data_IF_048336421927
#
_entry.id   IF_048336421927
#
_cell.length_a   1.000
_cell.length_b   1.000
_cell.length_c   1.000
_cell.angle_alpha   90.00
_cell.angle_beta   90.00
_cell.angle_gamma   90.00
#
_symmetry.space_group_name_H-M   'P 1'
#
loop_
_entity.id
_entity.type
_entity.pdbx_description
1 polymer ?
#
# COMPACT_ATOMS: atom_id res chain seq x y z
N UNK A 1 8.35 15.15 -0.75
CA UNK A 1 7.19 14.48 -0.23
C UNK A 1 7.84 13.25 -0.11
N UNK A 2 7.78 12.28 1.23
CA UNK A 2 8.44 11.57 1.51
C UNK A 2 6.82 10.65 2.23
N UNK A 3 7.03 9.18 1.59
CA UNK A 3 5.90 8.49 1.79
C UNK A 3 6.35 7.28 2.61
N UNK A 4 5.65 7.12 3.99
CA UNK A 4 6.08 5.54 4.75
C UNK A 4 5.47 4.45 4.49
N UNK A 5 6.32 3.58 4.50
CA UNK A 5 5.61 2.15 3.91
C UNK A 5 5.92 1.07 4.59
N UNK A 6 5.32 -0.04 4.72
CA UNK A 6 5.42 -1.21 5.53
C UNK A 6 5.22 -2.36 4.32
N UNK A 7 6.01 -3.28 4.61
CA UNK A 7 5.70 -4.19 3.61
C UNK A 7 5.22 -5.18 4.82
N UNK A 8 4.19 -6.43 4.12
CA UNK A 8 3.94 -7.51 4.70
C UNK A 8 3.80 -8.52 3.50
N UNK A 9 4.94 -9.53 3.81
CA UNK A 9 4.80 -10.98 3.61
C UNK A 9 5.19 -12.04 4.08
N UNK A 10 5.02 -12.96 4.13
CA UNK A 10 5.58 -14.39 4.95
C UNK A 10 6.67 -15.03 4.15
N UNK A 11 7.21 -14.57 2.96
CA UNK A 11 8.44 -15.13 2.41
C UNK A 11 9.67 -14.38 2.62
N UNK A 12 10.66 -14.57 3.07
CA UNK A 12 11.26 -14.21 3.46
C UNK A 12 11.92 -13.58 2.28
N UNK A 13 12.38 -13.96 0.80
CA UNK A 13 12.57 -13.80 -0.58
C UNK A 13 11.70 -12.71 -0.80
N UNK A 14 10.37 -12.38 -0.80
CA UNK A 14 9.85 -11.59 -1.40
C UNK A 14 10.26 -10.15 -0.82
N UNK A 15 10.06 -10.34 1.13
CA UNK A 15 10.08 -9.21 1.43
C UNK A 15 11.84 -8.17 1.27
N UNK A 16 12.70 -9.19 1.51
CA UNK A 16 14.09 -9.25 0.44
C UNK A 16 13.58 -8.06 -0.63
N UNK A 17 13.12 -8.43 -1.21
CA UNK A 17 13.01 -8.20 -2.76
C UNK A 17 12.28 -7.05 -2.80
N UNK A 18 11.41 -6.69 -2.10
CA UNK A 18 10.51 -5.50 -2.25
C UNK A 18 11.48 -4.22 -0.99
N UNK A 19 11.91 -4.89 -0.30
CA UNK A 19 13.20 -4.09 0.39
C UNK A 19 13.89 -3.26 -0.41
N UNK A 20 14.66 -3.98 -1.24
CA UNK A 20 15.51 -3.93 -1.88
C UNK A 20 14.60 -2.65 -3.02
N UNK A 21 13.89 -2.65 -3.92
CA UNK A 21 12.88 -1.79 -4.65
C UNK A 21 12.94 -1.04 -3.75
N UNK A 22 12.44 -0.35 -2.59
CA UNK A 22 11.71 0.68 -1.82
C UNK A 22 13.24 1.17 -1.59
N UNK A 23 14.29 0.67 -1.29
CA UNK A 23 15.36 1.43 -1.24
C UNK A 23 15.86 2.02 -2.36
N UNK A 24 15.38 2.11 -3.64
CA UNK A 24 15.96 2.56 -4.49
C UNK A 24 15.17 3.75 -5.51
N UNK A 25 14.01 3.94 -4.19
CA UNK A 25 13.10 4.82 -5.17
C UNK A 25 12.71 5.91 -3.88
N UNK A 26 13.93 7.40 -3.93
CA UNK A 26 13.86 8.30 -3.04
C UNK A 26 12.83 8.65 -2.33
N UNK A 27 11.35 8.94 -3.10
CA UNK A 27 10.32 9.45 -2.38
C UNK A 27 9.57 8.32 -1.26
N UNK A 28 10.55 7.18 -1.33
CA UNK A 28 9.83 5.81 -0.06
C UNK A 28 10.59 6.07 0.77
N UNK A 29 10.15 5.69 2.15
CA UNK A 29 10.55 5.36 3.67
C UNK A 29 9.71 4.43 4.02
N UNK A 30 11.17 3.36 4.27
CA UNK A 30 10.52 2.02 4.93
C UNK A 30 10.46 2.13 6.03
N UNK A 31 9.38 1.82 7.01
CA UNK A 31 8.99 1.96 8.29
C UNK A 31 9.02 0.82 8.98
N UNK A 32 8.63 -0.01 8.41
CA UNK A 32 8.76 -1.18 9.15
C UNK A 32 8.41 -2.62 8.28
N UNK A 33 8.70 -3.59 8.57
CA UNK A 33 8.24 -5.02 8.03
C UNK A 33 7.74 -6.22 8.59
N UNK A 34 6.82 -6.50 8.32
CA UNK A 34 5.88 -7.69 8.68
C UNK A 34 6.07 -8.98 8.06
N UNK A 35 6.03 -10.11 8.83
CA UNK A 35 5.84 -11.54 8.77
C UNK A 35 4.69 -12.24 8.12
N UNK A 36 3.63 -12.04 9.23
CA UNK A 36 1.94 -12.15 8.94
C UNK A 36 0.89 -11.04 9.06
N UNK A 37 -0.24 -11.21 9.53
CA UNK A 37 -0.93 -10.43 9.80
C UNK A 37 -1.25 -9.85 10.91
N UNK A 38 -0.60 -10.67 11.65
CA UNK A 38 -0.74 -10.48 13.25
C UNK A 38 0.41 -9.27 13.84
N UNK A 39 1.66 -9.67 13.14
CA UNK A 39 2.45 -8.62 13.03
C UNK A 39 2.38 -7.52 12.38
N UNK A 40 1.31 -7.07 11.32
CA UNK A 40 0.99 -6.24 11.09
C UNK A 40 -0.03 -5.33 11.63
N UNK A 41 -0.76 -6.22 12.41
CA UNK A 41 -2.52 -5.23 12.85
C UNK A 41 -1.69 -5.15 14.29
N UNK A 42 -0.26 -5.46 15.12
CA UNK A 42 0.28 -4.71 15.93
C UNK A 42 0.96 -3.43 15.68
N UNK A 43 1.61 -3.39 14.64
CA UNK A 43 2.32 -2.38 14.45
C UNK A 43 0.88 -1.17 13.88
N UNK A 44 0.05 -1.29 13.02
CA UNK A 44 -1.31 -0.80 12.61
C UNK A 44 -1.50 -0.35 13.97
N UNK A 45 -1.23 -0.45 14.86
CA UNK A 45 -1.93 0.18 16.43
C UNK A 45 -1.39 1.36 16.88
N UNK A 46 0.01 1.42 16.34
CA UNK A 46 1.61 1.79 17.12
C UNK A 46 1.96 3.11 16.09
N UNK A 47 1.04 2.78 14.71
CA UNK A 47 2.05 3.61 13.50
C UNK A 47 1.13 3.90 12.44
N UNK A 48 1.01 4.42 11.92
CA UNK A 48 0.12 4.92 10.35
C UNK A 48 1.23 5.27 9.29
N UNK A 49 0.94 4.35 8.46
CA UNK A 49 2.37 4.17 7.05
C UNK A 49 1.30 4.76 6.23
N UNK A 50 1.73 5.58 5.36
CA UNK A 50 1.26 6.21 4.12
C UNK A 50 0.88 4.94 3.20
N UNK A 51 1.54 3.70 3.59
CA UNK A 51 1.62 2.78 1.73
C UNK A 51 1.52 1.53 3.08
N UNK A 52 0.79 0.83 2.04
CA UNK A 52 0.96 -0.90 2.60
C UNK A 52 1.44 -1.39 1.61
N UNK A 53 2.27 -2.54 1.50
CA UNK A 53 2.61 -3.59 0.81
C UNK A 53 2.27 -4.89 1.17
N UNK A 54 0.67 -5.43 0.90
CA UNK A 54 0.29 -6.71 1.17
C UNK A 54 0.24 -7.99 0.84
N UNK A 55 0.80 -9.15 0.76
CA UNK A 55 0.59 -10.21 0.47
C UNK A 55 -0.61 -10.52 0.64
N UNK A 56 -1.21 -11.53 0.13
CA UNK A 56 -2.18 -11.92 0.06
C UNK A 56 -2.88 -13.15 0.89
N UNK A 57 -1.52 -13.94 0.11
CA UNK A 57 -1.05 -15.67 1.45
C UNK A 57 -0.43 -15.41 2.21
N UNK A 58 -1.35 -15.62 3.54
CA UNK A 58 -0.36 -15.44 4.52
C UNK A 58 -0.96 -16.37 5.66
N UNK A 59 -0.55 -17.06 6.63
CA UNK A 59 -0.90 -17.92 7.46
C UNK A 59 -1.56 -17.08 8.69
N UNK A 60 -2.65 -17.97 9.08
CA UNK A 60 -3.71 -17.27 10.02
C UNK A 60 -4.88 -16.20 9.49
N UNK A 61 -4.03 -15.30 8.74
CA UNK A 61 -5.15 -14.40 8.29
C UNK A 61 -4.80 -14.05 6.92
N UNK A 62 -5.72 -14.19 5.82
CA UNK A 62 -5.01 -13.75 4.26
C UNK A 62 -4.74 -12.12 4.37
N UNK A 63 -4.18 -11.75 3.64
CA UNK A 63 -4.15 -10.28 3.23
C UNK A 63 -5.71 -9.46 2.98
N UNK A 64 -6.41 -10.14 2.42
CA UNK A 64 -7.83 -9.63 2.09
C UNK A 64 -8.79 -9.55 3.00
N UNK A 65 -8.84 -10.54 4.54
CA UNK A 65 -8.99 -10.83 5.49
C UNK A 65 -8.61 -9.54 6.27
N UNK A 66 -7.40 -9.31 6.59
CA UNK A 66 -6.67 -8.29 7.25
C UNK A 66 -7.39 -6.93 6.77
N UNK A 67 -7.08 -7.03 5.51
CA UNK A 67 -7.72 -5.32 5.25
C UNK A 67 -9.23 -5.41 5.43
N UNK A 68 -10.24 -6.18 5.34
CA UNK A 68 -11.81 -6.10 5.75
C UNK A 68 -11.87 -5.64 6.95
N UNK A 69 -10.93 -6.25 7.72
CA UNK A 69 -10.92 -5.77 9.43
C UNK A 69 -10.70 -4.67 9.73
N UNK A 70 -9.94 -3.59 8.90
CA UNK A 70 -9.39 -2.03 9.07
C UNK A 70 -10.51 -1.05 8.48
N UNK A 71 -10.43 -0.20 9.21
CA UNK A 71 -11.76 0.65 9.46
C UNK A 71 -11.21 2.12 8.55
N UNK A 72 -10.17 2.00 8.84
CA UNK A 72 -9.36 3.19 8.04
C UNK A 72 -7.99 3.11 7.59
N UNK A 73 -7.50 2.07 6.22
CA UNK A 73 -6.61 1.44 5.75
C UNK A 73 -5.93 2.54 5.31
N UNK A 74 -4.19 2.12 5.01
CA UNK A 74 -3.69 3.21 4.55
C UNK A 74 -3.81 3.03 2.68
N UNK A 75 -3.20 3.43 2.00
CA UNK A 75 -3.02 2.98 0.86
C UNK A 75 -2.27 1.81 0.55
N UNK A 76 -3.12 0.88 -0.25
CA UNK A 76 -2.45 -0.25 -0.09
C UNK A 76 -2.04 -0.89 -1.65
N UNK A 77 -0.66 -1.18 -1.97
CA UNK A 77 -0.40 -2.51 -3.08
C UNK A 77 -0.40 -3.97 -2.94
N UNK A 78 -1.47 -4.77 -3.07
CA UNK A 78 -1.81 -5.82 -2.96
C UNK A 78 -0.86 -6.62 -3.83
N UNK A 79 0.15 -7.81 -3.01
CA UNK A 79 0.99 -8.71 -4.14
C UNK A 79 0.47 -10.26 -3.91
N UNK A 80 0.72 -10.60 -4.97
CA UNK A 80 0.44 -12.09 -4.82
C UNK A 80 0.81 -13.02 -5.86
N UNK A 81 0.92 -14.33 -5.89
CA UNK A 81 1.62 -14.96 -6.93
C UNK A 81 0.10 -15.57 -7.95
N UNK A 82 -1.26 -14.85 -7.47
CA UNK A 82 -1.94 -15.54 -8.34
C UNK A 82 -3.14 -14.22 -8.98
N UNK A 83 -3.29 -14.28 -10.10
CA UNK A 83 -3.85 -13.15 -10.57
C UNK A 83 -5.62 -13.10 -10.39
N UNK A 84 -5.98 -14.48 -10.09
CA UNK A 84 -7.43 -14.46 -9.53
C UNK A 84 -8.05 -13.84 -8.55
N UNK A 85 -7.50 -13.26 -7.71
CA UNK A 85 -7.84 -12.59 -5.86
C UNK A 85 -7.70 -11.21 -6.94
N UNK A 86 -7.06 -10.49 -8.36
CA UNK A 86 -6.89 -8.90 -8.33
C UNK A 86 -8.47 -8.47 -8.58
N UNK A 87 -9.47 -8.99 -9.32
CA UNK A 87 -11.06 -8.49 -8.81
C UNK A 87 -11.42 -8.55 -7.32
N UNK A 88 -11.22 -9.10 -6.62
CA UNK A 88 -11.31 -9.10 -4.83
C UNK A 88 -11.06 -8.28 -4.62
N UNK A 89 -9.52 -7.99 -4.89
CA UNK A 89 -8.63 -6.88 -4.32
C UNK A 89 -9.10 -5.64 -4.61
N UNK A 90 -9.41 -5.57 -5.44
CA UNK A 90 -9.74 -4.34 -6.19
C UNK A 90 -11.65 -3.64 -5.41
N UNK A 91 -11.90 -4.76 -4.92
CA UNK A 91 -13.55 -4.29 -4.46
C UNK A 91 -13.16 -3.61 -2.60
N UNK A 92 -11.51 -3.68 -1.86
CA UNK A 92 -11.39 -3.35 -1.27
C UNK A 92 -10.52 -1.25 -1.34
N UNK A 93 -10.69 -0.74 -2.83
CA UNK A 93 -9.81 -0.15 -2.87
C UNK A 93 -8.88 0.50 -2.39
N UNK A 94 -7.72 -0.82 -3.18
CA UNK A 94 -6.07 -0.60 -3.19
C UNK A 94 -5.84 0.34 -4.52
N UNK A 95 -4.65 0.63 -4.46
CA UNK A 95 -4.03 1.28 -5.31
C UNK A 95 -3.53 0.74 -6.74
N UNK A 96 -3.18 -0.58 -6.59
CA UNK A 96 -2.81 -1.72 -7.53
C UNK A 96 -2.49 -3.16 -6.85
N UNK A 97 -2.25 -3.82 -7.83
CA UNK A 97 -1.80 -5.13 -7.48
C UNK A 97 -1.07 -5.64 -8.35
N UNK A 98 0.07 -5.94 -7.59
CA UNK A 98 1.46 -6.25 -8.50
C UNK A 98 1.51 -8.59 -8.29
N UNK A 99 1.79 -8.77 -9.46
CA UNK A 99 1.42 -10.18 -9.33
C UNK A 99 3.06 -10.85 -9.26
N UNK A 100 3.23 -11.49 -8.47
CA UNK A 100 4.63 -12.23 -8.21
C UNK A 100 5.12 -13.01 -9.52
N UNK A 101 6.33 -13.09 -9.82
CA UNK A 101 7.37 -12.25 -9.34
C UNK A 101 7.49 -10.97 -10.03
N UNK A 102 7.69 -9.92 -9.35
CA UNK A 102 7.30 -8.47 -9.73
C UNK A 102 9.10 -7.72 -9.83
N UNK A 103 8.77 -7.22 -11.14
CA UNK A 103 9.63 -6.49 -11.65
C UNK A 103 9.84 -4.82 -11.17
N UNK A 104 10.99 -4.65 -11.38
CA UNK A 104 11.70 -3.36 -10.73
C UNK A 104 10.58 -2.06 -11.57
N UNK A 105 10.41 -2.43 -12.76
CA UNK A 105 9.49 -1.40 -13.75
C UNK A 105 8.04 -1.51 -12.86
N UNK A 106 7.76 -2.83 -12.80
CA UNK A 106 6.11 -2.65 -12.70
C UNK A 106 5.95 -2.20 -11.06
N UNK A 107 6.74 -2.59 -10.50
CA UNK A 107 6.44 -1.57 -8.48
C UNK A 107 6.90 -0.32 -9.04
N UNK A 108 7.83 0.36 -9.51
CA UNK A 108 7.79 1.57 -9.68
C UNK A 108 6.33 2.16 -10.25
N UNK A 109 6.43 1.79 -11.60
CA UNK A 109 4.94 2.00 -11.80
C UNK A 109 3.62 2.21 -10.78
N UNK A 110 3.53 1.08 -10.05
CA UNK A 110 2.86 1.41 -8.82
C UNK A 110 2.99 2.37 -7.39
N UNK A 111 4.17 2.68 -7.26
CA UNK A 111 4.56 3.24 -6.36
C UNK A 111 4.65 4.82 -7.05
N UNK A 112 4.48 4.77 -8.16
CA UNK A 112 4.47 6.11 -8.80
C UNK A 112 2.82 6.67 -8.93
N UNK A 113 2.21 6.06 -9.15
CA UNK A 113 0.63 5.91 -9.06
C UNK A 113 -0.20 6.34 -7.56
N UNK A 114 0.92 5.97 -6.56
CA UNK A 114 0.65 6.46 -5.31
C UNK A 114 1.40 7.56 -4.69
N UNK A 115 2.42 7.97 -5.28
CA UNK A 115 2.80 9.33 -5.34
C UNK A 115 1.98 10.15 -5.89
N UNK A 116 1.97 10.02 -7.38
CA UNK A 116 0.87 11.19 -7.86
C UNK A 116 -0.68 11.27 -7.02
N UNK A 117 -1.20 10.14 -6.71
CA UNK A 117 -2.10 10.42 -5.75
C UNK A 117 -2.30 11.45 -4.88
N UNK A 118 -1.01 11.39 -3.75
CA UNK A 118 -1.07 11.76 -2.71
C UNK A 118 -0.31 13.11 -2.70
N UNK A 119 0.27 13.59 -3.72
CA UNK A 119 0.31 14.85 -4.41
C UNK A 119 -0.94 15.43 -4.51
N UNK A 120 -1.84 14.95 -5.56
CA UNK A 120 -2.82 15.55 -5.53
C UNK A 120 -4.46 15.88 -4.85
N UNK A 121 -3.48 14.95 -3.68
CA UNK A 121 -4.28 15.33 -2.36
C UNK A 121 -3.88 16.58 -1.53
N UNK A 122 -2.64 16.66 -1.97
CA UNK A 122 -2.11 17.84 -0.76
C UNK A 122 -2.04 18.63 -1.63
N UNK A 123 -2.28 18.86 -2.82
CA UNK A 123 -2.39 20.39 -3.83
C UNK A 123 -3.71 20.46 -3.71
N UNK A 124 -4.61 19.67 -3.27
CA UNK A 124 -6.60 20.19 -3.35
C UNK A 124 -6.44 20.11 -1.78
N UNK A 125 -5.83 20.95 -0.93
CA UNK A 125 -5.78 21.80 0.51
C UNK A 125 -7.28 22.73 0.36
N UNK A 126 -7.63 23.00 1.48
CA UNK A 126 -8.83 23.86 0.91
C UNK A 126 -8.29 25.51 1.57
N UNK A 127 -7.03 25.64 1.14
CA UNK A 127 -6.61 26.45 1.18
C UNK A 127 -7.58 27.23 0.09
N UNK A 128 -7.61 26.79 -0.94
CA UNK A 128 -8.27 26.75 -2.03
C UNK A 128 -10.21 27.23 -1.84
N UNK A 129 -10.58 26.16 -0.70
CA UNK A 129 -11.77 26.07 -0.34
C UNK A 129 -12.33 26.53 -0.49
N UNK A 130 -12.60 26.62 -0.62
CA UNK A 130 -13.71 27.40 -0.57
C UNK A 130 -14.48 27.88 -0.98
N UNK A 131 -13.93 27.52 -2.40
CA UNK A 131 -14.35 27.20 -2.98
C UNK A 131 -15.27 26.53 -2.76
N UNK A 132 -15.42 26.31 -2.99
CA UNK A 132 -15.50 25.70 -3.93
C UNK A 132 -16.00 24.72 -3.63
N UNK A 133 -15.96 24.20 -3.43
CA UNK A 133 -16.05 23.67 -3.88
C UNK A 133 -16.50 22.52 -3.66
N UNK A 134 -16.79 23.26 -3.67
CA UNK A 134 -16.93 22.70 -3.74
C UNK A 134 -17.68 21.60 -4.50
N UNK A 135 -17.79 21.40 -4.34
CA UNK A 135 -17.93 20.59 -5.52
C UNK A 135 -17.79 19.51 -5.67
N UNK A 136 -17.48 20.19 -5.83
CA UNK A 136 -16.78 19.57 -5.70
C UNK A 136 -16.49 18.18 -5.75
N UNK A 137 -17.11 19.10 -5.34
CA UNK A 137 -17.06 17.88 -5.11
C UNK A 137 -17.06 17.74 -5.40
N UNK A 138 -17.10 17.73 -5.83
CA UNK A 138 -16.52 17.12 -5.58
C UNK A 138 -16.51 16.93 -5.48
#
# INVERSE_FOLDING_TARGET
>A
MQISCVITDDEPMARKGLKSYVEKVDFLTLTGICEDAMQLNTLLKKEQPDLLFLDIEMPYLTGLDLLASLSNPPRVIITSAYEQYALKGYEFDITDYLLKPISFDRFLKAVNKVHHLMLQLESSEPTDFIFVRSDRQM
#
